data_IF_759938903278
#
_entry.id   IF_759938903278
#
_cell.length_a   1.000
_cell.length_b   1.000
_cell.length_c   1.000
_cell.angle_alpha   90.00
_cell.angle_beta   90.00
_cell.angle_gamma   90.00
#
_symmetry.space_group_name_H-M   'P 1'
#
loop_
_entity.id
_entity.type
_entity.pdbx_description
1 polymer ?
#
# COMPACT_ATOMS: atom_id res chain seq x y z
N UNK A 1 9.39 12.97 33.09
CA UNK A 1 8.51 11.81 31.99
C UNK A 1 9.84 11.64 31.10
N UNK A 2 10.69 10.56 30.67
CA UNK A 2 12.29 10.36 30.44
C UNK A 2 11.46 9.93 28.76
N UNK A 3 12.09 10.33 28.45
CA UNK A 3 12.05 10.68 26.74
C UNK A 3 12.37 9.01 25.97
N UNK A 4 11.21 8.41 25.57
CA UNK A 4 11.18 7.11 25.01
C UNK A 4 11.96 6.77 23.95
N UNK A 5 12.79 7.56 23.43
CA UNK A 5 13.93 7.51 22.08
C UNK A 5 15.26 8.37 22.67
N UNK A 6 16.20 7.41 22.08
CA UNK A 6 17.38 8.07 21.80
C UNK A 6 17.93 8.10 20.85
N UNK A 7 18.69 9.04 20.32
CA UNK A 7 19.68 9.16 18.92
C UNK A 7 20.49 7.86 18.92
N UNK A 8 20.79 7.59 18.13
CA UNK A 8 21.49 6.21 17.48
C UNK A 8 22.24 6.56 16.34
N UNK A 9 23.53 7.37 16.96
CA UNK A 9 24.97 7.92 15.57
C UNK A 9 25.37 6.54 14.54
N UNK A 10 25.18 6.91 13.23
CA UNK A 10 25.91 5.74 12.78
C UNK A 10 27.54 5.44 13.09
N UNK A 11 28.14 4.60 12.32
CA UNK A 11 29.73 4.48 12.86
C UNK A 11 30.23 5.45 12.14
N UNK A 12 31.22 5.98 12.79
CA UNK A 12 32.17 6.71 12.38
C UNK A 12 31.47 8.60 12.83
N UNK A 13 30.12 8.38 13.61
CA UNK A 13 29.95 10.14 13.74
C UNK A 13 30.11 9.96 15.06
N UNK A 14 30.31 11.14 16.17
CA UNK A 14 30.36 11.34 17.50
C UNK A 14 29.28 10.84 18.23
N UNK A 15 29.57 10.59 18.95
CA UNK A 15 28.55 10.17 20.67
C UNK A 15 27.85 11.43 21.08
N UNK A 16 26.55 11.63 20.83
CA UNK A 16 25.87 12.91 21.53
C UNK A 16 26.20 12.78 22.56
N UNK A 17 25.49 13.69 23.37
CA UNK A 17 24.93 13.53 24.96
C UNK A 17 24.18 12.45 25.11
N UNK A 18 23.56 12.23 26.22
CA UNK A 18 22.41 11.48 26.83
C UNK A 18 21.05 12.32 26.91
N UNK A 19 20.17 12.00 25.95
CA UNK A 19 18.71 13.09 25.77
C UNK A 19 18.80 14.10 24.46
N UNK A 20 20.01 14.33 23.91
CA UNK A 20 20.24 15.03 22.59
C UNK A 20 18.99 15.16 21.87
N UNK A 21 19.10 15.76 21.22
CA UNK A 21 18.07 15.68 19.94
C UNK A 21 18.50 16.99 18.80
N UNK A 22 18.42 16.99 17.55
CA UNK A 22 19.22 17.59 16.85
C UNK A 22 17.69 18.93 16.53
N UNK A 23 18.68 20.09 16.60
CA UNK A 23 17.65 21.60 16.50
C UNK A 23 16.70 21.12 15.40
N UNK A 24 15.91 22.10 15.08
CA UNK A 24 15.42 21.90 13.87
C UNK A 24 16.22 22.41 12.68
N UNK A 25 16.37 22.14 11.39
CA UNK A 25 17.33 22.90 10.55
C UNK A 25 18.18 21.78 10.35
N UNK A 26 19.01 21.61 11.48
CA UNK A 26 20.08 20.51 11.67
C UNK A 26 20.09 19.54 10.72
N UNK A 27 21.63 19.23 10.25
CA UNK A 27 22.19 18.51 8.97
C UNK A 27 23.66 17.96 9.84
N UNK A 28 23.55 16.67 9.20
CA UNK A 28 24.96 16.29 9.92
C UNK A 28 26.26 17.05 8.71
N UNK A 29 27.77 16.81 9.50
CA UNK A 29 28.80 17.57 9.17
C UNK A 29 28.88 16.94 7.28
N UNK A 30 29.13 17.34 6.48
CA UNK A 30 29.83 16.33 5.22
C UNK A 30 31.07 15.39 5.23
N UNK A 31 31.31 15.98 6.45
CA UNK A 31 32.93 15.23 6.60
C UNK A 31 32.99 13.70 7.58
N UNK A 32 31.64 13.76 7.69
CA UNK A 32 31.25 12.70 8.27
C UNK A 32 30.82 11.38 7.09
N UNK A 33 30.89 9.83 7.25
CA UNK A 33 30.49 9.07 6.54
C UNK A 33 29.16 8.80 6.40
N UNK A 34 28.41 8.80 5.47
CA UNK A 34 27.07 8.35 5.42
C UNK A 34 26.45 7.64 5.74
N UNK A 35 25.15 7.99 6.61
CA UNK A 35 24.60 6.04 7.70
C UNK A 35 24.35 5.03 6.20
N UNK A 36 24.32 4.06 6.53
CA UNK A 36 24.42 2.90 6.22
C UNK A 36 22.71 2.93 5.44
N UNK A 37 22.60 2.07 4.09
CA UNK A 37 21.31 2.07 3.69
C UNK A 37 20.21 1.33 5.04
N UNK A 38 19.24 1.68 5.41
CA UNK A 38 18.59 1.52 6.52
C UNK A 38 18.49 1.41 7.72
N UNK A 39 19.39 2.50 7.93
CA UNK A 39 19.74 3.35 9.36
C UNK A 39 18.45 3.90 9.81
N UNK A 40 18.36 3.19 11.45
CA UNK A 40 17.09 4.04 12.03
C UNK A 40 18.23 4.51 13.17
N UNK A 41 17.88 6.05 12.77
CA UNK A 41 18.33 7.19 13.90
C UNK A 41 17.79 6.97 15.25
N UNK A 42 16.23 6.48 15.66
CA UNK A 42 15.70 6.82 16.58
C UNK A 42 15.33 5.42 17.39
N UNK A 43 16.24 4.81 18.34
CA UNK A 43 15.76 3.81 18.69
C UNK A 43 14.96 3.90 20.08
N UNK A 44 14.30 3.19 20.84
CA UNK A 44 13.47 2.43 22.09
C UNK A 44 14.45 3.04 22.90
N UNK A 45 14.41 3.32 24.17
CA UNK A 45 15.35 3.77 25.55
C UNK A 45 14.83 2.86 26.20
N UNK A 46 15.71 1.74 26.10
CA UNK A 46 15.46 0.39 27.71
C UNK A 46 16.24 0.95 28.47
N UNK A 47 15.35 0.99 29.51
CA UNK A 47 15.97 1.51 30.95
C UNK A 47 16.69 0.47 31.13
N UNK A 48 18.16 0.00 30.94
CA UNK A 48 19.13 -1.05 31.50
C UNK A 48 19.92 -0.42 32.76
N UNK A 49 19.77 -0.85 33.70
CA UNK A 49 20.39 -0.14 35.17
C UNK A 49 21.75 0.03 34.67
N UNK A 50 22.69 0.87 35.45
CA UNK A 50 23.65 0.75 35.48
C UNK A 50 24.47 -0.48 36.05
N UNK A 51 25.55 -0.90 34.48
CA UNK A 51 26.51 -1.66 35.66
C UNK A 51 27.98 -1.05 35.76
N UNK A 52 27.94 -1.51 37.26
CA UNK A 52 28.92 -1.03 38.09
C UNK A 52 30.56 -1.25 36.96
N UNK A 53 31.01 0.41 37.21
CA UNK A 53 32.55 0.68 36.26
C UNK A 53 33.59 -0.33 37.33
N UNK A 54 33.85 -1.55 37.13
CA UNK A 54 35.09 -2.41 37.61
C UNK A 54 35.94 -0.92 37.51
N UNK A 55 37.34 -0.39 38.63
CA UNK A 55 38.39 0.35 39.14
C UNK A 55 38.88 0.06 37.37
N UNK A 56 39.55 0.81 36.59
CA UNK A 56 40.40 0.40 35.44
C UNK A 56 42.16 -0.04 36.25
N UNK A 57 42.33 -0.83 35.47
CA UNK A 57 43.86 -1.37 36.20
C UNK A 57 45.23 -0.11 35.99
N UNK A 58 45.61 0.13 36.95
CA UNK A 58 46.76 0.95 37.17
C UNK A 58 47.77 0.67 36.52
N UNK A 59 48.41 1.66 35.21
CA UNK A 59 49.49 0.55 34.49
C UNK A 59 50.75 0.83 35.37
N UNK A 60 51.66 0.09 35.68
CA UNK A 60 52.40 0.49 36.19
C UNK A 60 53.90 1.19 34.99
N UNK A 61 54.27 2.44 35.83
CA UNK A 61 55.55 3.30 34.94
C UNK A 61 56.54 2.41 34.53
N UNK A 62 56.95 2.30 33.86
CA UNK A 62 58.48 1.92 32.43
C UNK A 62 58.83 2.84 32.31
N UNK A 63 60.60 2.64 33.17
CA UNK A 63 61.51 3.93 33.08
C UNK A 63 62.15 3.18 31.25
N UNK A 64 61.75 4.76 30.94
CA UNK A 64 62.66 5.35 29.55
C UNK A 64 63.95 4.34 29.20
N UNK A 65 64.11 3.53 28.77
CA UNK A 65 65.20 3.40 27.71
C UNK A 65 65.22 3.93 26.24
N UNK A 66 66.57 4.23 25.99
CA UNK A 66 66.40 5.24 24.26
C UNK A 66 66.71 4.13 23.30
N UNK A 67 66.15 4.45 22.07
CA UNK A 67 65.61 4.01 21.06
C UNK A 67 67.45 3.45 20.34
N UNK A 68 67.28 2.22 19.32
CA UNK A 68 68.14 1.51 18.68
C UNK A 68 67.70 1.36 17.79
N UNK A 69 67.51 1.77 16.31
CA UNK A 69 66.88 1.83 14.70
C UNK A 69 67.60 0.28 14.38
N UNK A 70 67.15 -0.41 13.72
CA UNK A 70 67.74 -0.95 12.26
C UNK A 70 66.82 -1.07 11.23
N UNK A 71 66.32 -1.10 10.50
CA UNK A 71 66.08 -1.43 9.40
C UNK A 71 65.21 -2.74 8.95
N UNK A 72 64.56 -2.61 7.96
CA UNK A 72 63.82 -3.31 6.73
C UNK A 72 63.02 -4.22 6.84
N UNK A 73 61.54 -4.36 6.26
CA UNK A 73 60.56 -5.35 5.70
C UNK A 73 60.23 -5.15 4.76
N UNK A 74 60.00 -3.97 3.88
CA UNK A 74 59.20 -3.73 2.72
C UNK A 74 59.02 -5.19 1.63
N UNK A 75 58.11 -6.06 1.88
CA UNK A 75 57.73 -7.29 1.71
C UNK A 75 56.28 -7.90 1.54
N UNK A 76 55.65 -7.10 2.61
CA UNK A 76 54.26 -7.55 3.01
C UNK A 76 52.92 -6.58 2.80
N UNK A 77 53.25 -5.83 2.08
CA UNK A 77 52.08 -4.73 1.55
C UNK A 77 51.48 -4.75 -0.16
N UNK A 78 51.81 -6.18 -0.67
CA UNK A 78 51.90 -5.97 -2.11
C UNK A 78 50.57 -7.19 -1.72
N UNK A 79 50.73 -8.19 -0.82
CA UNK A 79 49.99 -9.25 -1.06
C UNK A 79 47.99 -9.19 -0.45
N UNK A 80 48.38 -7.98 0.41
CA UNK A 80 47.14 -7.15 1.47
C UNK A 80 46.31 -6.31 0.44
N UNK A 81 46.91 -5.57 -0.58
CA UNK A 81 46.34 -4.71 -1.71
C UNK A 81 45.75 -5.86 -2.52
N UNK A 82 46.15 -7.08 -3.01
CA UNK A 82 45.37 -7.71 -3.96
C UNK A 82 44.44 -8.45 -3.64
N UNK A 83 44.38 -8.90 -2.40
CA UNK A 83 43.12 -9.75 -1.65
C UNK A 83 41.76 -8.57 -1.56
N UNK A 84 42.21 -7.12 -1.04
CA UNK A 84 41.45 -6.40 -1.21
C UNK A 84 40.65 -6.13 -2.55
N UNK A 85 41.68 -5.90 -3.53
CA UNK A 85 40.91 -5.41 -4.83
C UNK A 85 40.01 -6.54 -5.17
N UNK A 86 40.76 -7.81 -4.58
CA UNK A 86 39.57 -8.98 -5.65
C UNK A 86 38.27 -9.22 -4.87
N UNK A 87 38.28 -8.56 -3.60
CA UNK A 87 37.02 -8.77 -2.91
C UNK A 87 36.03 -7.74 -3.32
N UNK A 88 36.93 -6.44 -3.50
CA UNK A 88 36.02 -5.09 -4.27
C UNK A 88 35.20 -5.58 -5.38
N UNK A 89 36.39 -6.51 -7.04
CA UNK A 89 35.72 -6.57 -7.96
C UNK A 89 34.94 -7.68 -7.34
N UNK A 90 34.99 -8.65 -6.48
CA UNK A 90 34.07 -9.53 -6.78
C UNK A 90 32.76 -8.85 -6.12
N UNK A 91 32.07 -7.92 -4.97
CA UNK A 91 31.17 -7.34 -4.72
C UNK A 91 31.32 -6.34 -5.62
N UNK A 92 31.71 -5.69 -6.25
CA UNK A 92 31.13 -4.96 -7.97
C UNK A 92 30.45 -6.00 -8.58
N UNK A 93 31.16 -6.87 -8.94
CA UNK A 93 30.44 -8.03 -9.82
C UNK A 93 29.36 -8.78 -9.35
N UNK A 94 29.27 -8.87 -8.69
CA UNK A 94 28.16 -9.55 -8.20
C UNK A 94 26.83 -8.55 -7.96
N UNK A 95 27.58 -7.12 -7.23
CA UNK A 95 26.23 -6.08 -7.17
C UNK A 95 26.17 -5.61 -8.45
N UNK A 96 26.89 -5.62 -10.10
CA UNK A 96 26.23 -5.20 -10.99
C UNK A 96 25.43 -6.15 -12.03
N UNK A 97 25.79 -7.54 -11.00
CA UNK A 97 24.94 -8.64 -11.93
C UNK A 97 23.40 -8.62 -11.16
N UNK A 98 23.53 -7.94 -9.81
CA UNK A 98 22.00 -7.78 -8.85
C UNK A 98 21.48 -6.93 -9.56
N UNK A 99 21.94 -5.92 -9.95
CA UNK A 99 21.15 -4.63 -10.69
C UNK A 99 20.83 -5.02 -12.13
N UNK A 100 21.71 -5.59 -12.65
CA UNK A 100 21.42 -5.55 -14.41
C UNK A 100 19.89 -6.77 -14.54
N UNK A 101 19.65 -7.26 -13.17
CA UNK A 101 18.36 -8.38 -13.22
C UNK A 101 16.97 -7.17 -13.13
N UNK A 102 16.53 -6.74 -14.71
CA UNK A 102 15.04 -6.76 -14.66
C UNK A 102 14.58 -6.59 -13.26
N UNK A 103 13.76 -6.05 -12.68
CA UNK A 103 12.80 -6.38 -11.55
C UNK A 103 11.82 -6.53 -12.70
N UNK A 104 11.12 -7.93 -12.70
CA UNK A 104 10.19 -7.96 -13.32
C UNK A 104 9.01 -7.82 -12.79
N UNK A 105 8.40 -7.04 -12.95
CA UNK A 105 6.93 -6.58 -12.66
C UNK A 105 5.83 -7.66 -12.88
N UNK A 106 5.72 -8.13 -11.52
CA UNK A 106 4.56 -9.55 -11.28
C UNK A 106 3.45 -9.90 -11.28
N UNK A 107 2.61 -10.83 -11.42
CA UNK A 107 1.25 -10.51 -10.79
C UNK A 107 0.91 -10.84 -9.41
N UNK A 108 1.82 -10.97 -8.61
CA UNK A 108 1.71 -10.49 -7.06
C UNK A 108 2.12 -8.93 -6.71
N UNK A 109 2.78 -8.62 -7.31
CA UNK A 109 3.25 -6.90 -7.23
C UNK A 109 1.77 -6.19 -8.17
N UNK A 110 1.79 -6.20 -8.73
CA UNK A 110 0.33 -6.01 -9.60
C UNK A 110 -1.07 -6.16 -8.54
N UNK A 111 -1.13 -7.57 -8.16
CA UNK A 111 -2.38 -7.77 -7.23
C UNK A 111 -2.27 -7.05 -5.87
N UNK A 112 -0.70 -6.75 -5.34
CA UNK A 112 -0.78 -5.44 -4.20
C UNK A 112 -1.29 -4.06 -4.38
N UNK A 113 -0.92 -3.51 -5.64
CA UNK A 113 -1.76 -2.55 -6.19
C UNK A 113 -3.31 -2.49 -6.75
N UNK A 114 -3.27 -3.43 -6.81
CA UNK A 114 -4.88 -3.22 -7.25
C UNK A 114 -5.69 -3.58 -6.44
N UNK A 115 -5.43 -4.43 -4.87
CA UNK A 115 -5.85 -4.67 -3.57
C UNK A 115 -6.09 -3.43 -2.97
N UNK A 116 -4.80 -2.15 -3.13
CA UNK A 116 -4.64 -1.26 -2.19
C UNK A 116 -5.47 0.24 -3.29
N UNK A 117 -5.79 -0.11 -4.53
CA UNK A 117 -7.00 0.79 -5.37
C UNK A 117 -8.15 0.29 -4.99
N UNK A 118 -8.33 -0.92 -4.90
CA UNK A 118 -9.68 -1.48 -4.58
C UNK A 118 -10.65 -0.92 -3.21
N UNK A 119 -9.33 -1.15 -1.91
CA UNK A 119 -9.67 -0.31 -0.63
C UNK A 119 -9.84 0.85 -0.81
N UNK A 120 -9.08 1.56 -1.65
CA UNK A 120 -9.10 2.87 -1.71
C UNK A 120 -10.55 3.46 -1.96
N UNK A 121 -11.41 2.84 -3.38
CA UNK A 121 -12.08 3.42 -4.11
C UNK A 121 -13.23 2.69 -3.27
N UNK A 122 -13.29 1.67 -2.57
CA UNK A 122 -14.35 0.87 -2.19
C UNK A 122 -14.39 0.89 -0.69
N UNK A 123 -13.29 1.86 0.23
CA UNK A 123 -13.54 1.69 1.64
C UNK A 123 -14.47 2.19 2.33
N UNK A 124 -14.96 3.20 1.43
CA UNK A 124 -16.43 4.28 1.85
C UNK A 124 -17.24 3.12 1.33
N UNK A 125 -17.02 2.04 0.18
CA UNK A 125 -18.32 2.05 -0.28
C UNK A 125 -18.78 0.40 0.63
N UNK A 126 -17.91 -0.14 1.14
CA UNK A 126 -18.31 -1.40 1.82
C UNK A 126 -19.23 -0.83 3.24
N UNK A 127 -19.22 0.14 3.66
CA UNK A 127 -19.73 0.54 4.98
C UNK A 127 -21.30 1.60 3.96
N UNK A 128 -21.16 2.17 2.98
CA UNK A 128 -22.21 2.67 1.86
C UNK A 128 -23.07 1.40 1.38
N UNK A 129 -22.51 0.74 1.15
CA UNK A 129 -23.72 -0.86 0.74
C UNK A 129 -24.67 -1.00 1.29
N UNK A 130 -24.66 -1.39 2.41
CA UNK A 130 -25.74 -1.73 3.33
C UNK A 130 -26.56 -0.29 3.56
N UNK A 131 -25.93 0.86 3.69
CA UNK A 131 -26.22 1.97 4.08
C UNK A 131 -27.11 2.21 2.44
N UNK A 132 -26.84 2.15 1.75
CA UNK A 132 -27.73 2.53 0.34
C UNK A 132 -28.92 1.77 0.18
N UNK A 133 -28.37 -0.09 0.23
CA UNK A 133 -29.53 -1.23 0.49
C UNK A 133 -30.53 -0.59 1.36
N UNK A 134 -30.29 -0.19 2.69
CA UNK A 134 -31.47 0.35 3.88
C UNK A 134 -31.76 1.55 3.07
N UNK A 135 -31.30 2.70 2.66
CA UNK A 135 -32.46 4.03 2.17
C UNK A 135 -32.84 3.76 0.97
N UNK A 136 -32.62 2.56 0.22
CA UNK A 136 -33.35 2.17 -0.99
C UNK A 136 -34.40 1.44 -0.56
N UNK A 137 -34.38 0.25 0.51
CA UNK A 137 -35.27 -0.17 1.44
C UNK A 137 -36.10 0.45 2.23
N UNK A 138 -35.94 1.81 2.41
CA UNK A 138 -36.74 2.69 3.47
C UNK A 138 -37.87 3.52 2.47
N UNK A 139 -37.10 3.68 1.20
CA UNK A 139 -37.68 4.74 0.43
C UNK A 139 -38.92 3.83 -0.72
N UNK A 140 -38.72 2.70 -1.03
CA UNK A 140 -39.42 1.17 -1.36
C UNK A 140 -40.49 0.95 -0.27
N UNK A 141 -40.27 1.25 0.96
CA UNK A 141 -41.35 1.04 1.97
C UNK A 141 -42.58 2.23 1.98
N UNK A 142 -42.02 3.26 1.54
CA UNK A 142 -42.74 4.58 1.54
C UNK A 142 -43.37 4.42 0.21
N UNK A 143 -42.83 4.00 -0.64
CA UNK A 143 -43.39 4.47 -2.48
C UNK A 143 -44.22 5.14 -2.38
N UNK A 144 -43.79 6.72 -2.52
CA UNK A 144 -44.75 7.69 -3.11
C UNK A 144 -44.92 7.40 -4.22
N UNK A 145 -46.44 8.57 -4.45
CA UNK A 145 -47.03 8.15 -5.50
C UNK A 145 -46.13 8.69 -7.10
N UNK A 146 -46.28 8.16 -7.77
CA UNK A 146 -45.58 8.70 -9.68
C UNK A 146 -45.70 10.07 -9.65
N UNK A 147 -44.76 11.14 -9.63
CA UNK A 147 -45.19 12.21 -10.01
C UNK A 147 -44.65 13.33 -8.56
N UNK A 148 -44.00 12.76 -7.83
CA UNK A 148 -43.93 13.31 -6.89
C UNK A 148 -42.65 13.08 -5.96
N UNK A 149 -41.80 14.36 -5.79
CA UNK A 149 -40.51 13.95 -5.23
C UNK A 149 -40.87 14.20 -3.72
N UNK A 150 -39.57 12.89 -3.42
CA UNK A 150 -39.77 12.31 -1.88
C UNK A 150 -38.39 12.67 -1.20
N UNK A 151 -38.10 13.36 -0.39
CA UNK A 151 -36.80 13.03 0.20
C UNK A 151 -36.01 11.43 0.43
N UNK A 152 -35.98 10.89 1.24
CA UNK A 152 -35.92 9.67 0.92
C UNK A 152 -35.54 8.69 -0.07
N UNK A 153 -36.71 9.05 -1.27
CA UNK A 153 -36.32 8.37 -2.73
C UNK A 153 -35.18 9.11 -3.33
N UNK A 154 -35.26 10.47 -3.08
CA UNK A 154 -34.33 11.55 -4.07
C UNK A 154 -33.13 11.08 -2.97
N UNK A 155 -32.82 10.47 -1.78
CA UNK A 155 -31.60 9.90 -1.00
C UNK A 155 -31.13 9.26 -1.44
N UNK A 156 -32.18 8.02 -1.83
CA UNK A 156 -31.55 6.87 -2.56
C UNK A 156 -31.17 6.51 -4.01
N UNK A 157 -32.11 7.43 -4.75
CA UNK A 157 -31.38 8.27 -5.99
C UNK A 157 -30.00 8.09 -5.95
N UNK A 158 -29.53 9.17 -5.36
CA UNK A 158 -28.60 9.91 -4.93
C UNK A 158 -27.15 8.85 -4.23
N UNK A 159 -27.71 7.85 -3.89
CA UNK A 159 -26.61 7.21 -2.95
C UNK A 159 -26.69 5.72 -4.34
N UNK A 160 -27.36 5.40 -5.10
CA UNK A 160 -27.42 4.59 -6.19
C UNK A 160 -26.55 5.15 -7.10
N UNK A 161 -26.77 6.70 -7.77
CA UNK A 161 -25.56 7.06 -8.56
C UNK A 161 -24.33 7.35 -7.98
N UNK A 162 -24.19 7.29 -6.65
CA UNK A 162 -22.40 7.56 -6.30
C UNK A 162 -22.26 6.34 -6.39
N UNK A 163 -22.44 5.00 -6.16
CA UNK A 163 -22.44 3.95 -5.72
C UNK A 163 -22.56 3.40 -7.38
N UNK A 164 -22.96 3.93 -8.52
CA UNK A 164 -22.23 3.70 -9.90
C UNK A 164 -20.67 4.05 -10.22
N UNK A 165 -20.63 5.49 -9.84
CA UNK A 165 -19.52 6.03 -9.82
C UNK A 165 -18.50 5.69 -9.28
N UNK A 166 -18.43 5.07 -8.44
CA UNK A 166 -17.76 4.55 -7.48
C UNK A 166 -17.25 3.03 -8.29
N UNK A 167 -17.79 2.08 -8.86
CA UNK A 167 -17.82 1.40 -10.28
C UNK A 167 -17.02 1.65 -11.07
N UNK A 168 -17.52 2.73 -11.66
CA UNK A 168 -16.76 3.36 -12.96
C UNK A 168 -15.49 3.65 -12.54
N UNK A 169 -15.23 4.50 -11.44
CA UNK A 169 -13.78 5.41 -11.21
C UNK A 169 -12.92 4.31 -10.85
N UNK A 170 -13.24 3.50 -10.06
CA UNK A 170 -12.12 1.50 -9.49
C UNK A 170 -11.90 1.02 -10.74
N UNK A 171 -12.83 0.54 -11.79
CA UNK A 171 -12.67 0.10 -13.12
C UNK A 171 -11.53 1.25 -14.34
N UNK A 172 -11.48 2.46 -13.87
CA UNK A 172 -10.74 3.26 -14.69
C UNK A 172 -9.61 3.55 -13.85
N UNK A 173 -9.24 3.51 -12.66
CA UNK A 173 -8.17 3.18 -11.81
C UNK A 173 -7.15 1.96 -12.06
N UNK A 174 -7.94 0.91 -11.95
CA UNK A 174 -7.38 -0.67 -12.84
C UNK A 174 -6.95 -0.47 -13.38
N UNK A 175 -7.33 -0.10 -14.94
CA UNK A 175 -6.71 -0.09 -16.19
C UNK A 175 -5.74 1.06 -16.17
N UNK A 176 -5.30 1.76 -15.37
CA UNK A 176 -4.22 2.33 -14.94
C UNK A 176 -3.03 1.77 -14.51
N UNK A 177 -3.49 0.76 -13.94
CA UNK A 177 -2.29 -0.30 -13.35
C UNK A 177 -1.67 -1.07 -14.48
N UNK A 178 -0.14 -0.73 -14.93
CA UNK A 178 0.56 -1.64 -16.05
C UNK A 178 0.28 -2.99 -15.71
N UNK A 179 -0.37 -4.15 -16.54
CA UNK A 179 -0.20 -5.59 -16.41
C UNK A 179 1.08 -6.24 -16.81
N UNK A 180 1.22 -7.33 -15.89
CA UNK A 180 2.60 -7.80 -16.06
C UNK A 180 1.89 -9.44 -17.24
N UNK A 181 2.98 -9.70 -17.38
CA UNK A 181 3.30 -10.62 -18.92
C UNK A 181 2.22 -12.12 -18.18
N UNK A 182 2.84 -12.46 -17.43
CA UNK A 182 2.23 -13.89 -16.20
C UNK A 182 0.84 -13.50 -15.42
N UNK A 183 0.31 -12.36 -15.75
CA UNK A 183 -1.46 -12.52 -15.10
C UNK A 183 -2.27 -12.74 -16.00
N UNK A 184 -3.47 -13.48 -16.06
CA UNK A 184 -4.39 -13.94 -16.53
C UNK A 184 -5.20 -13.22 -17.16
N UNK A 185 -4.60 -12.30 -18.39
CA UNK A 185 -5.41 -10.94 -19.16
C UNK A 185 -7.02 -11.14 -19.59
N UNK A 186 -7.52 -12.73 -19.55
CA UNK A 186 -8.55 -12.88 -19.53
C UNK A 186 -9.75 -12.56 -18.86
N UNK A 187 -8.73 -13.33 -17.52
CA UNK A 187 -9.81 -12.90 -16.05
C UNK A 187 -9.65 -11.86 -15.84
N UNK A 188 -8.98 -10.84 -16.29
CA UNK A 188 -8.57 -9.03 -15.96
C UNK A 188 -9.79 -8.51 -16.92
N UNK A 189 -9.93 -8.66 -17.66
CA UNK A 189 -10.89 -8.02 -19.06
C UNK A 189 -12.49 -8.45 -18.69
N UNK A 190 -12.19 -9.57 -18.38
CA UNK A 190 -14.04 -10.09 -17.75
C UNK A 190 -14.30 -9.48 -16.83
N UNK A 191 -13.77 -9.78 -16.24
CA UNK A 191 -13.40 -8.75 -14.61
C UNK A 191 -13.89 -7.05 -14.58
N UNK A 192 -13.02 -6.50 -15.59
CA UNK A 192 -13.21 -5.05 -16.00
C UNK A 192 -14.86 -5.11 -16.13
N UNK A 193 -14.73 -6.08 -17.71
CA UNK A 193 -16.17 -6.04 -18.44
C UNK A 193 -17.85 -5.78 -17.47
N UNK A 194 -17.75 -6.92 -16.55
CA UNK A 194 -18.57 -7.15 -15.48
C UNK A 194 -18.10 -6.23 -14.49
N UNK A 195 -17.30 -5.67 -14.02
CA UNK A 195 -17.58 -4.36 -13.10
C UNK A 195 -18.31 -3.17 -13.92
N UNK A 196 -17.40 -2.36 -15.53
CA UNK A 196 -18.93 -1.70 -16.16
C UNK A 196 -20.29 -2.03 -16.40
N UNK A 197 -20.43 -3.20 -16.30
CA UNK A 197 -22.02 -3.85 -16.31
C UNK A 197 -22.60 -3.04 -15.21
N UNK A 198 -21.62 -3.62 -14.17
CA UNK A 198 -22.86 -3.52 -13.16
C UNK A 198 -22.85 -1.91 -12.75
N UNK A 199 -21.68 -1.08 -13.22
CA UNK A 199 -21.83 0.00 -12.97
C UNK A 199 -23.34 0.98 -13.58
N UNK A 200 -23.39 0.19 -15.56
CA UNK A 200 -24.36 0.70 -15.96
C UNK A 200 -25.71 0.29 -15.62
N UNK A 201 -25.47 -1.44 -15.07
CA UNK A 201 -26.98 -1.34 -14.67
C UNK A 201 -27.45 -0.88 -13.48
N UNK A 202 -26.83 -0.21 -12.81
CA UNK A 202 -26.83 0.52 -11.28
C UNK A 202 -27.64 2.34 -11.75
N UNK A 203 -26.81 2.34 -12.86
CA UNK A 203 -26.86 3.66 -13.56
C UNK A 203 -28.88 3.61 -13.79
N UNK A 204 -28.98 3.07 -14.95
CA UNK A 204 -29.85 2.43 -15.63
C UNK A 204 -31.48 2.19 -14.30
N UNK A 205 -31.28 1.54 -12.99
CA UNK A 205 -32.20 1.91 -11.70
C UNK A 205 -32.34 3.14 -10.98
N UNK A 206 -31.21 3.86 -11.07
CA UNK A 206 -31.11 5.50 -10.72
C UNK A 206 -32.36 6.34 -11.81
N UNK A 207 -31.71 5.81 -13.11
CA UNK A 207 -32.69 6.86 -13.83
C UNK A 207 -34.16 6.34 -14.41
N UNK A 208 -34.47 5.32 -13.73
CA UNK A 208 -35.65 4.73 -13.36
C UNK A 208 -36.25 5.42 -12.32
N UNK A 209 -35.90 5.60 -11.26
CA UNK A 209 -36.18 6.39 -9.58
C UNK A 209 -36.18 7.85 -9.91
N UNK A 210 -35.17 8.48 -11.18
CA UNK A 210 -35.76 9.87 -11.14
C UNK A 210 -36.99 10.12 -12.11
N UNK A 211 -37.17 8.82 -13.28
CA UNK A 211 -38.10 9.30 -13.87
C UNK A 211 -39.58 9.23 -12.99
N UNK A 212 -39.32 7.96 -12.35
CA UNK A 212 -40.43 7.77 -10.98
C UNK A 212 -40.99 9.29 -10.82
N UNK A 213 -40.09 9.90 -9.79
CA UNK A 213 -40.27 10.50 -9.23
C UNK A 213 -40.80 11.85 -10.07
N UNK A 214 -40.64 11.77 -11.11
CA UNK A 214 -40.84 13.09 -12.00
C UNK A 214 -42.56 12.73 -12.68
N UNK A 215 -42.53 11.58 -12.75
CA UNK A 215 -44.20 10.73 -13.29
C UNK A 215 -43.75 10.64 -14.62
N UNK A 216 -42.59 10.21 -15.16
CA UNK A 216 -42.30 10.24 -16.45
C UNK A 216 -41.81 8.93 -16.66
N UNK A 217 -41.60 7.55 -15.85
CA UNK A 217 -41.52 5.93 -15.95
C UNK A 217 -42.37 5.69 -16.62
N UNK A 218 -41.71 5.06 -17.99
CA UNK A 218 -42.51 4.00 -18.57
C UNK A 218 -42.48 2.91 -18.26
N UNK A 219 -43.84 2.47 -18.30
CA UNK A 219 -44.10 0.44 -18.25
C UNK A 219 -42.70 -0.10 -18.74
N UNK A 220 -42.08 0.34 -20.39
CA UNK A 220 -41.08 -0.31 -20.62
C UNK A 220 -39.61 -0.36 -19.84
N UNK A 221 -39.60 1.00 -19.34
CA UNK A 221 -38.18 1.53 -18.40
C UNK A 221 -38.53 0.75 -16.98
N UNK A 222 -39.69 0.35 -16.64
CA UNK A 222 -39.76 -0.53 -15.52
C UNK A 222 -39.24 -1.73 -16.13
N UNK A 223 -39.94 -2.59 -17.00
CA UNK A 223 -39.30 -3.86 -17.05
C UNK A 223 -38.05 -4.24 -17.53
N UNK A 224 -37.86 -3.02 -17.80
CA UNK A 224 -36.00 -3.20 -18.59
C UNK A 224 -35.47 -2.92 -16.84
N UNK A 225 -35.86 -1.97 -16.09
CA UNK A 225 -35.15 -1.83 -14.73
C UNK A 225 -35.12 -3.19 -13.87
N UNK A 226 -36.62 -3.89 -13.64
CA UNK A 226 -36.31 -5.19 -13.07
C UNK A 226 -35.66 -6.49 -13.70
N UNK A 227 -35.51 -6.30 -15.56
CA UNK A 227 -34.51 -7.26 -15.86
C UNK A 227 -33.24 -7.14 -15.91
N UNK A 228 -32.81 -5.87 -15.50
CA UNK A 228 -31.21 -5.36 -15.32
C UNK A 228 -31.36 -6.11 -13.55
N UNK A 229 -32.29 -6.15 -12.79
CA UNK A 229 -31.70 -6.14 -11.58
C UNK A 229 -31.53 -7.55 -11.08
N UNK A 230 -32.33 -8.31 -12.06
CA UNK A 230 -32.47 -9.97 -12.31
C UNK A 230 -31.27 -10.46 -12.68
N UNK A 231 -30.61 -9.87 -13.90
CA UNK A 231 -29.37 -9.86 -14.63
C UNK A 231 -28.24 -9.95 -13.42
N UNK A 232 -27.72 -8.79 -13.06
CA UNK A 232 -26.82 -7.98 -12.07
C UNK A 232 -26.92 -9.08 -10.81
N UNK A 233 -28.02 -9.60 -9.86
CA UNK A 233 -28.20 -10.02 -9.24
C UNK A 233 -27.63 -12.00 -9.57
N UNK A 234 -28.41 -12.34 -10.36
CA UNK A 234 -28.45 -13.61 -11.11
C UNK A 234 -26.98 -14.22 -11.61
N UNK A 235 -26.48 -12.76 -12.44
CA UNK A 235 -25.42 -13.15 -13.52
C UNK A 235 -24.30 -12.70 -13.44
N UNK A 236 -24.47 -11.40 -13.21
CA UNK A 236 -23.18 -10.19 -13.39
C UNK A 236 -22.29 -10.49 -12.40
N UNK A 237 -22.64 -10.04 -10.95
CA UNK A 237 -22.32 -10.12 -9.27
C UNK A 237 -21.63 -11.81 -9.47
N UNK A 238 -22.20 -13.07 -9.24
CA UNK A 238 -21.19 -14.06 -9.06
C UNK A 238 -20.80 -14.32 -9.79
N UNK A 239 -20.62 -13.94 -11.68
CA UNK A 239 -18.91 -13.73 -11.84
C UNK A 239 -17.89 -13.19 -11.77
N UNK A 240 -18.60 -11.55 -12.05
CA UNK A 240 -17.96 -10.65 -11.24
C UNK A 240 -16.85 -10.92 -10.01
N UNK A 241 -17.56 -11.69 -9.16
CA UNK A 241 -17.12 -12.33 -7.91
C UNK A 241 -15.54 -13.20 -7.98
N UNK A 242 -16.22 -14.37 -8.78
CA UNK A 242 -15.19 -15.30 -9.48
C UNK A 242 -14.11 -14.91 -10.20
N UNK A 243 -14.29 -13.85 -10.47
CA UNK A 243 -12.96 -13.23 -11.90
C UNK A 243 -12.17 -12.68 -10.87
N UNK A 244 -12.86 -11.95 -9.58
CA UNK A 244 -11.96 -11.45 -8.72
C UNK A 244 -11.35 -11.66 -8.05
N UNK A 245 -11.72 -13.23 -7.32
CA UNK A 245 -11.38 -14.59 -6.75
C UNK A 245 -9.86 -15.38 -7.56
N UNK A 246 -10.21 -15.10 -8.94
CA UNK A 246 -9.17 -15.51 -9.67
C UNK A 246 -8.03 -14.74 -9.78
N UNK A 247 -8.44 -13.62 -9.74
CA UNK A 247 -7.07 -12.45 -9.90
C UNK A 247 -6.38 -11.92 -8.32
N UNK A 248 -7.24 -12.86 -7.19
CA UNK A 248 -6.74 -12.90 -5.62
C UNK A 248 -7.00 -11.23 -5.15
N UNK A 249 -8.21 -10.88 -5.82
CA UNK A 249 -9.15 -9.35 -4.95
C UNK A 249 -10.47 -9.41 -3.96
N UNK A 250 -10.57 -10.78 -4.19
CA UNK A 250 -11.69 -10.85 -3.45
C UNK A 250 -11.65 -10.04 -2.10
N UNK A 251 -10.36 -10.24 -1.07
CA UNK A 251 -10.40 -9.46 0.05
C UNK A 251 -10.83 -8.19 0.71
N UNK A 252 -10.87 -7.16 -0.78
CA UNK A 252 -10.91 -5.93 -0.68
C UNK A 252 -12.58 -5.50 -1.14
N UNK A 253 -13.38 -6.98 -1.92
CA UNK A 253 -14.45 -6.69 -2.87
C UNK A 253 -15.59 -6.30 -1.80
N UNK A 254 -16.79 -5.84 -1.98
CA UNK A 254 -17.78 -5.82 -1.09
C UNK A 254 -18.57 -7.18 -1.93
N UNK A 255 -18.97 -7.47 -0.51
CA UNK A 255 -19.57 -8.94 -0.59
C UNK A 255 -18.88 -10.87 -1.06
N UNK A 256 -17.61 -10.37 -0.63
CA UNK A 256 -17.19 -11.33 -0.95
C UNK A 256 -16.67 -12.37 0.73
N UNK A 257 -17.59 -13.45 0.85
CA UNK A 257 -17.15 -14.02 2.49
C UNK A 257 -15.76 -15.14 2.16
N UNK A 258 -15.47 -14.39 3.12
CA UNK A 258 -13.41 -15.17 3.50
C UNK A 258 -13.81 -16.55 3.65
N UNK A 259 -14.17 -17.19 2.38
CA UNK A 259 -13.77 -18.20 2.09
C UNK A 259 -12.13 -19.28 3.11
N UNK A 260 -12.93 -19.61 4.11
CA UNK A 260 -11.84 -19.66 5.15
C UNK A 260 -10.41 -20.64 4.88
#
# INVERSE_FOLDING_TARGET
>A
MQSRWRFNPPPGWPVPPQGWVPPAGWSPDPSWPPAPAGWVFWVAATVTPPVPMAPGPVWPTQPHEPAVSTRSGLATAAKIAAGVLSLILTIAATWIAFIGLPERYTAEQWRERAVATCQRDFADVRLSLNGVLLKVAQAMAAMPPPGQVDAGMTDATTSVGELARAFRRFSADLREIKVPGDLARADLDLFLTSTEEIATGIEQVGDLMVNYQLGKATPEQMEAAMTTLTALSGDTIPQWQQHADRLGLSRCLPGATAAG
#
